data_IF_129852795208
#
_entry.id   IF_129852795208
#
_cell.length_a   1.000
_cell.length_b   1.000
_cell.length_c   1.000
_cell.angle_alpha   90.00
_cell.angle_beta   90.00
_cell.angle_gamma   90.00
#
_symmetry.space_group_name_H-M   'P 1'
#
loop_
_entity.id
_entity.type
_entity.pdbx_description
1 polymer ?
#
# COMPACT_ATOMS: atom_id res chain seq x y z
N UNK A 1 -19.59 19.87 9.06
CA UNK A 1 -20.75 19.74 8.66
C UNK A 1 -21.23 18.72 8.36
N UNK A 2 -20.49 17.41 7.69
CA UNK A 2 -20.69 16.42 7.32
C UNK A 2 -21.78 15.18 9.20
N UNK A 3 -20.42 15.78 10.00
CA UNK A 3 -20.80 15.43 11.75
C UNK A 3 -21.57 15.58 12.21
N UNK A 4 -22.14 16.68 12.03
CA UNK A 4 -23.14 17.84 12.72
C UNK A 4 -24.36 17.36 13.16
N UNK A 5 -25.39 16.80 13.42
CA UNK A 5 -26.88 16.62 13.51
C UNK A 5 -26.74 14.99 13.36
N UNK A 6 -26.14 14.26 14.12
CA UNK A 6 -25.80 12.53 14.50
C UNK A 6 -26.77 11.76 13.20
N UNK A 7 -25.72 12.06 11.81
CA UNK A 7 -25.99 11.25 10.74
C UNK A 7 -26.31 9.58 11.07
N UNK A 8 -27.40 8.55 10.46
CA UNK A 8 -27.21 7.38 10.23
C UNK A 8 -26.45 6.92 9.55
N UNK A 9 -25.94 7.36 8.86
CA UNK A 9 -24.82 6.98 7.62
C UNK A 9 -23.55 7.89 7.40
N UNK A 10 -22.43 8.06 7.64
CA UNK A 10 -21.31 8.44 7.47
C UNK A 10 -20.72 8.30 6.72
N UNK A 11 -20.35 8.73 5.38
CA UNK A 11 -19.02 8.72 4.07
C UNK A 11 -18.29 9.60 3.64
N UNK A 12 -17.48 8.87 3.97
CA UNK A 12 -15.66 9.51 4.02
C UNK A 12 -14.98 9.75 2.84
N UNK A 13 -14.12 9.93 1.85
CA UNK A 13 -13.57 9.92 1.06
C UNK A 13 -11.99 10.53 1.27
N UNK A 14 -10.79 10.14 1.22
CA UNK A 14 -9.60 10.50 2.26
C UNK A 14 -9.76 11.23 3.45
N UNK A 15 -10.08 11.11 4.43
CA UNK A 15 -10.78 12.05 4.87
C UNK A 15 -9.28 12.58 6.27
N UNK A 16 -8.37 11.82 5.74
CA UNK A 16 -6.64 12.10 6.69
C UNK A 16 -5.81 13.19 5.86
N UNK A 17 -6.15 13.27 4.10
CA UNK A 17 -6.00 14.31 3.98
C UNK A 17 -6.05 15.69 4.39
N UNK A 18 -5.07 16.54 4.00
CA UNK A 18 -4.91 17.85 4.66
C UNK A 18 -4.88 17.90 6.26
N UNK A 19 -5.27 17.07 6.59
CA UNK A 19 -4.92 17.30 7.90
C UNK A 19 -3.70 16.86 8.81
N UNK A 20 -3.31 17.57 10.13
CA UNK A 20 -2.31 17.33 11.15
C UNK A 20 -2.02 15.88 11.94
N UNK A 21 -1.45 15.74 12.60
CA UNK A 21 -1.33 14.41 13.06
C UNK A 21 -2.05 14.60 14.21
N UNK A 22 -2.66 15.38 14.98
CA UNK A 22 -3.48 15.65 16.40
C UNK A 22 -5.04 15.86 15.41
N UNK A 23 -4.94 16.30 14.66
CA UNK A 23 -6.52 16.16 13.95
C UNK A 23 -7.11 14.66 13.46
N UNK A 24 -5.89 13.86 13.01
CA UNK A 24 -6.02 12.38 12.61
C UNK A 24 -6.41 11.66 13.95
N UNK A 25 -5.50 12.01 14.72
CA UNK A 25 -5.64 11.24 15.53
C UNK A 25 -7.14 11.41 16.65
N UNK A 26 -8.00 12.74 16.61
CA UNK A 26 -8.98 13.35 16.97
C UNK A 26 -10.00 12.67 15.76
N UNK A 27 -9.93 12.29 14.77
CA UNK A 27 -10.77 11.87 13.94
C UNK A 27 -11.02 10.49 14.38
N UNK A 28 -9.75 9.78 14.64
CA UNK A 28 -9.94 8.45 14.61
C UNK A 28 -10.31 8.15 15.92
N UNK A 29 -10.53 8.80 17.08
CA UNK A 29 -11.22 8.25 18.25
C UNK A 29 -12.81 8.69 18.01
N UNK A 30 -12.94 9.88 17.28
CA UNK A 30 -14.30 10.31 16.85
C UNK A 30 -14.92 8.84 16.21
N UNK A 31 -14.71 8.09 15.39
CA UNK A 31 -14.82 7.41 14.41
C UNK A 31 -15.50 6.15 14.93
N UNK A 32 -14.13 5.80 16.29
CA UNK A 32 -14.27 4.75 16.94
C UNK A 32 -15.71 4.74 17.88
N UNK A 33 -15.71 5.87 18.50
CA UNK A 33 -16.84 6.40 19.26
C UNK A 33 -18.37 6.35 18.37
N UNK A 34 -18.08 6.86 17.38
CA UNK A 34 -19.23 7.31 16.30
C UNK A 34 -20.46 5.04 16.49
N UNK A 35 -21.58 5.40 16.89
CA UNK A 35 -22.22 4.19 17.01
C UNK A 35 -22.77 4.26 15.65
N UNK A 36 -23.08 4.71 14.85
CA UNK A 36 -23.67 4.92 13.20
C UNK A 36 -22.54 4.00 11.71
N UNK A 37 -23.42 3.88 10.81
CA UNK A 37 -22.56 3.61 10.05
C UNK A 37 -21.69 4.55 9.57
N UNK A 38 -20.22 3.71 9.44
CA UNK A 38 -19.32 4.58 8.46
C UNK A 38 -18.74 3.95 7.28
N UNK A 39 -18.74 4.94 6.14
CA UNK A 39 -18.15 3.95 5.15
C UNK A 39 -17.03 4.78 4.51
N UNK A 40 -15.64 4.50 5.06
CA UNK A 40 -14.33 5.61 4.68
C UNK A 40 -13.60 4.68 3.44
N UNK A 41 -13.19 5.82 2.67
CA UNK A 41 -12.51 5.47 1.59
C UNK A 41 -10.66 5.66 1.89
N UNK A 42 -9.82 5.02 2.10
CA UNK A 42 -8.67 6.00 2.16
C UNK A 42 -7.17 4.85 1.61
N UNK A 43 -6.66 5.88 1.38
CA UNK A 43 -5.22 4.91 1.29
C UNK A 43 -4.22 4.71 2.61
N UNK A 44 -4.43 5.55 3.58
CA UNK A 44 -3.62 5.42 5.00
C UNK A 44 -4.22 4.01 5.77
N UNK A 45 -2.70 2.91 5.21
CA UNK A 45 -3.23 1.95 6.17
C UNK A 45 -3.16 1.89 7.54
N UNK A 46 -2.46 2.85 8.50
CA UNK A 46 -2.73 2.94 9.76
C UNK A 46 -3.96 3.77 10.14
N UNK A 47 -4.42 4.39 9.63
CA UNK A 47 -5.90 4.60 9.54
C UNK A 47 -6.96 3.90 9.51
N UNK A 48 -7.14 3.05 8.56
CA UNK A 48 -8.25 1.83 7.96
C UNK A 48 -8.15 0.87 9.02
N UNK A 49 -6.68 0.33 9.32
CA UNK A 49 -6.56 -0.31 10.74
C UNK A 49 -7.16 -0.33 12.09
N UNK A 50 -7.13 1.07 12.33
CA UNK A 50 -7.37 1.66 13.53
C UNK A 50 -8.96 1.71 13.26
N UNK A 51 -9.74 2.14 12.33
CA UNK A 51 -11.41 2.40 12.32
C UNK A 51 -11.80 1.26 11.89
N UNK A 52 -11.39 0.50 10.97
CA UNK A 52 -11.81 -0.31 10.30
C UNK A 52 -12.51 -2.10 10.91
N UNK A 53 -13.80 -1.96 11.22
CA UNK A 53 -14.42 -3.29 11.30
C UNK A 53 -14.51 -4.25 9.89
N UNK A 54 -14.49 -3.95 8.99
CA UNK A 54 -14.86 -4.25 7.82
C UNK A 54 -14.15 -4.00 6.22
N UNK A 55 -13.55 -4.78 5.46
CA UNK A 55 -13.08 -4.07 4.48
C UNK A 55 -13.82 -4.95 3.40
N UNK A 56 -13.86 -3.67 2.25
CA UNK A 56 -14.46 -3.72 1.00
C UNK A 56 -13.72 -3.51 0.02
N UNK A 57 -13.29 -4.62 -0.83
CA UNK A 57 -12.49 -4.83 -1.84
C UNK A 57 -12.78 -4.85 -3.21
N UNK A 58 -12.54 -3.88 -4.11
CA UNK A 58 -12.81 -3.38 -4.98
C UNK A 58 -11.56 -3.92 -6.03
N UNK A 59 -11.75 -4.90 -6.71
CA UNK A 59 -10.92 -5.72 -8.21
C UNK A 59 -11.38 -6.37 -9.32
N UNK A 60 -11.09 -6.14 -10.60
CA UNK A 60 -11.45 -6.30 -11.44
C UNK A 60 -13.13 -6.79 -11.56
N UNK A 61 -13.82 -5.38 -11.00
CA UNK A 61 -14.90 -5.16 -11.35
C UNK A 61 -15.42 -5.83 -10.19
N UNK A 62 -15.25 -6.48 -9.22
CA UNK A 62 -16.14 -7.05 -8.60
C UNK A 62 -15.83 -6.40 -7.03
N UNK A 63 -16.47 -6.89 -5.75
CA UNK A 63 -16.88 -6.14 -4.40
C UNK A 63 -16.37 -7.30 -4.02
N UNK A 64 -15.45 -7.80 -2.90
CA UNK A 64 -14.69 -8.57 -2.35
C UNK A 64 -15.25 -7.88 -0.45
N UNK A 65 -16.37 -8.45 0.36
CA UNK A 65 -16.62 -8.58 1.66
C UNK A 65 -15.74 -9.05 2.33
N UNK A 66 -14.72 -8.67 3.37
CA UNK A 66 -14.00 -9.26 4.47
C UNK A 66 -14.22 -8.40 5.91
N UNK A 67 -14.81 -9.34 6.80
CA UNK A 67 -14.55 -9.46 8.12
C UNK A 67 -13.65 -9.25 8.84
N UNK A 68 -13.11 -8.03 9.50
CA UNK A 68 -12.28 -7.67 9.83
C UNK A 68 -11.24 -6.30 9.83
N UNK A 69 -10.29 -6.25 10.26
CA UNK A 69 -9.28 -4.84 9.91
C UNK A 69 -8.19 -4.94 8.34
N UNK A 70 -8.11 -4.29 7.86
CA UNK A 70 -6.59 -3.86 6.81
C UNK A 70 -5.88 -4.62 7.22
N UNK A 71 -5.19 -4.91 7.97
CA UNK A 71 -4.08 -6.06 8.73
C UNK A 71 -4.59 -7.07 8.39
N UNK A 72 -5.88 -7.76 8.68
CA UNK A 72 -6.18 -9.03 8.55
C UNK A 72 -6.41 -9.49 7.08
N UNK A 73 -7.21 -8.49 6.75
CA UNK A 73 -7.61 -8.75 5.46
C UNK A 73 -6.13 -9.20 4.19
N UNK A 74 -4.78 -8.22 4.50
CA UNK A 74 -3.92 -8.03 3.54
C UNK A 74 -3.41 -9.56 3.96
N UNK A 75 -2.99 -10.09 5.16
CA UNK A 75 -2.47 -10.97 5.55
C UNK A 75 -3.26 -12.78 4.97
N UNK A 76 -4.76 -12.11 5.02
CA UNK A 76 -5.64 -13.54 4.67
C UNK A 76 -5.47 -13.30 2.86
N UNK A 77 -5.12 -12.22 2.38
CA UNK A 77 -5.35 -12.26 0.87
C UNK A 77 -4.16 -12.79 0.07
N UNK A 78 -3.03 -12.11 0.67
CA UNK A 78 -2.01 -12.74 0.84
C UNK A 78 -1.59 -14.48 0.70
N UNK A 79 -2.04 -14.66 1.91
CA UNK A 79 -1.95 -16.05 2.12
C UNK A 79 -2.89 -16.82 0.98
N UNK A 80 -4.04 -16.36 0.60
CA UNK A 80 -5.10 -16.92 -0.47
C UNK A 80 -4.16 -16.96 -1.68
N UNK A 81 -3.65 -16.11 -2.52
CA UNK A 81 -2.64 -15.68 -3.36
C UNK A 81 -1.31 -16.99 -3.61
N UNK A 82 -1.21 -17.01 -2.27
CA UNK A 82 0.19 -18.17 -2.55
C UNK A 82 -0.59 -19.60 -2.66
N UNK A 83 -1.48 -19.78 -1.41
CA UNK A 83 -2.30 -21.10 -1.99
C UNK A 83 -2.68 -21.32 -3.81
N UNK A 84 -3.15 -20.35 -3.84
CA UNK A 84 -3.68 -20.35 -5.23
C UNK A 84 -1.95 -20.87 -6.46
N UNK A 85 -1.51 -19.87 -6.17
CA UNK A 85 -0.12 -19.86 -6.95
C UNK A 85 0.28 -21.54 -6.17
N UNK A 86 0.29 -21.92 -5.14
CA UNK A 86 0.87 -23.65 -4.82
C UNK A 86 -0.34 -24.34 -5.82
N UNK A 87 -1.26 -24.17 -5.44
CA UNK A 87 -2.19 -25.32 -6.17
C UNK A 87 -1.91 -25.42 -7.50
N UNK A 88 -2.29 -23.73 -8.68
CA UNK A 88 -1.70 -24.10 -10.09
C UNK A 88 -0.07 -24.85 -10.39
N UNK A 89 0.89 -24.50 -9.73
CA UNK A 89 1.97 -25.48 -9.59
C UNK A 89 1.58 -26.88 -9.97
N UNK A 90 1.17 -27.31 -8.59
CA UNK A 90 1.22 -28.77 -8.91
C UNK A 90 0.40 -29.28 -9.54
N UNK A 91 -0.45 -28.53 -10.11
CA UNK A 91 -1.89 -28.77 -11.20
C UNK A 91 -0.71 -28.81 -12.81
N UNK A 92 0.04 -27.76 -12.65
CA UNK A 92 0.88 -27.67 -14.06
C UNK A 92 1.80 -29.02 -14.53
N UNK A 93 2.46 -29.04 -12.42
CA UNK A 93 3.32 -30.28 -12.78
C UNK A 93 3.04 -31.79 -13.18
N UNK A 94 1.27 -31.60 -12.59
CA UNK A 94 0.39 -32.92 -12.84
C UNK A 94 -0.03 -33.28 -14.03
N UNK A 95 -0.19 -32.16 -14.79
CA UNK A 95 -0.61 -31.67 -16.56
C UNK A 95 0.19 -32.27 -17.32
N UNK A 96 1.81 -31.45 -17.11
CA UNK A 96 2.92 -32.28 -17.73
C UNK A 96 3.06 -33.57 -17.20
N UNK A 97 2.94 -34.15 -16.22
CA UNK A 97 3.17 -35.85 -16.28
C UNK A 97 2.50 -36.41 -16.93
N UNK A 98 1.17 -35.92 -17.10
CA UNK A 98 0.18 -36.88 -17.94
C UNK A 98 0.19 -36.73 -19.14
N UNK A 99 1.04 -35.29 -19.82
CA UNK A 99 0.85 -35.09 -21.08
C UNK A 99 2.47 -35.98 -21.54
N UNK A 100 3.52 -36.46 -20.86
CA UNK A 100 4.72 -37.00 -21.07
C UNK A 100 3.95 -38.02 -20.99
N UNK A 101 3.20 -39.29 -20.42
CA UNK A 101 3.40 -40.71 -20.39
C UNK A 101 2.21 -40.65 -21.66
N UNK A 102 0.76 -39.55 -22.11
CA UNK A 102 0.57 -40.04 -23.14
C UNK A 102 0.76 -39.47 -24.54
N UNK A 103 2.08 -39.05 -24.38
CA UNK A 103 2.93 -39.02 -26.01
C UNK A 103 4.12 -39.75 -25.81
N UNK A 104 4.30 -40.94 -24.98
CA UNK A 104 4.55 -41.82 -24.85
C UNK A 104 3.89 -43.35 -24.99
N UNK A 105 2.88 -43.05 -25.19
CA UNK A 105 2.13 -44.20 -24.86
C UNK A 105 0.93 -44.56 -26.15
N UNK A 106 1.14 -43.14 -26.30
CA UNK A 106 -0.59 -42.86 -27.45
C UNK A 106 -0.81 -43.69 -28.74
N UNK A 107 0.60 -44.31 -29.33
CA UNK A 107 1.26 -45.22 -29.84
C UNK A 107 0.50 -46.49 -29.80
N UNK A 108 0.88 -46.98 -28.49
CA UNK A 108 0.60 -48.39 -28.18
C UNK A 108 -0.53 -48.78 -27.67
N UNK A 109 -1.26 -49.56 -28.70
CA UNK A 109 -2.87 -50.05 -28.46
C UNK A 109 -3.53 -50.72 -27.36
N UNK A 110 -2.55 -51.68 -26.33
CA UNK A 110 -2.37 -52.15 -25.48
C UNK A 110 -2.51 -50.73 -24.38
N UNK A 111 -2.24 -49.89 -24.32
CA UNK A 111 -2.26 -48.71 -23.51
C UNK A 111 -3.04 -47.58 -23.99
N UNK A 112 -3.95 -47.81 -24.93
CA UNK A 112 -4.78 -46.37 -25.66
C UNK A 112 -5.56 -46.41 -24.63
N UNK A 113 -6.37 -47.37 -23.82
CA UNK A 113 -7.04 -47.10 -22.75
C UNK A 113 -6.87 -46.46 -21.94
N UNK A 114 -5.19 -46.00 -21.50
CA UNK A 114 -5.25 -45.82 -20.36
C UNK A 114 -4.64 -44.37 -20.94
N UNK A 115 -4.16 -43.84 -22.26
CA UNK A 115 -3.69 -42.69 -22.17
C UNK A 115 -5.07 -41.74 -22.80
N UNK A 116 -6.35 -42.88 -23.24
CA UNK A 116 -7.91 -41.83 -23.10
C UNK A 116 -7.76 -41.05 -21.98
N UNK A 117 -7.93 -42.19 -20.32
CA UNK A 117 -8.23 -42.04 -19.52
C UNK A 117 -7.25 -40.48 -18.66
N UNK A 118 -6.20 -40.26 -19.02
CA UNK A 118 -5.29 -39.86 -18.61
C UNK A 118 -5.44 -38.41 -19.33
N UNK A 119 -6.08 -38.67 -20.67
CA UNK A 119 -6.31 -36.89 -21.63
C UNK A 119 -7.61 -36.45 -20.78
N UNK A 120 -8.76 -37.34 -20.18
CA UNK A 120 -10.20 -37.20 -19.54
C UNK A 120 -9.28 -36.49 -17.80
N UNK A 121 -8.67 -36.66 -17.66
CA UNK A 121 -7.98 -35.96 -16.48
C UNK A 121 -7.53 -34.51 -16.50
N UNK A 122 -6.73 -34.77 -17.61
CA UNK A 122 -6.38 -33.04 -18.22
C UNK A 122 -7.44 -32.37 -17.95
N UNK A 123 -8.30 -33.15 -19.04
CA UNK A 123 -9.39 -31.70 -19.52
C UNK A 123 -9.95 -31.18 -17.94
N UNK A 124 -10.16 -32.47 -16.66
CA UNK A 124 -10.92 -32.23 -15.06
C UNK A 124 -9.89 -31.37 -14.54
N UNK A 125 -8.49 -30.96 -14.70
CA UNK A 125 -7.41 -30.38 -14.27
C UNK A 125 -8.31 -28.52 -14.34
N UNK A 126 -8.40 -28.17 -13.10
CA UNK A 126 -8.44 -26.58 -13.32
C UNK A 126 -7.72 -25.47 -12.76
N UNK A 127 -6.79 -25.37 -13.82
CA UNK A 127 -5.57 -24.63 -13.58
C UNK A 127 -6.78 -23.09 -13.49
N UNK A 128 -6.82 -22.26 -12.40
CA UNK A 128 -7.12 -21.19 -12.23
C UNK A 128 -6.29 -20.04 -12.50
N UNK A 129 -6.93 -19.32 -13.74
CA UNK A 129 -5.95 -17.91 -14.08
C UNK A 129 -5.30 -17.36 -13.03
N UNK A 130 -4.69 -17.10 -12.29
CA UNK A 130 -4.33 -15.79 -11.22
C UNK A 130 -3.93 -14.66 -12.35
N UNK A 131 -4.94 -14.03 -12.47
CA UNK A 131 -4.83 -12.37 -13.07
C UNK A 131 -3.84 -11.68 -11.90
N UNK A 132 -2.78 -11.06 -12.34
CA UNK A 132 -2.38 -10.03 -11.82
C UNK A 132 -2.86 -9.02 -10.98
N UNK A 133 -2.86 -8.54 -9.93
CA UNK A 133 -4.09 -7.41 -9.21
C UNK A 133 -3.77 -6.54 -10.44
N UNK A 134 -4.89 -6.06 -10.61
CA UNK A 134 -5.01 -4.61 -11.92
C UNK A 134 -4.29 -3.13 -10.80
N UNK A 135 -4.24 -3.75 -9.59
CA UNK A 135 -3.24 -2.33 -8.68
C UNK A 135 -1.74 -2.80 -8.86
N UNK A 136 -1.67 -2.40 -9.69
CA UNK A 136 0.11 -2.08 -10.40
C UNK A 136 0.72 -0.55 -9.80
N UNK A 137 1.39 -0.70 -8.88
CA UNK A 137 2.41 0.28 -8.53
C UNK A 137 3.41 0.68 -9.11
N UNK A 138 3.38 2.39 -9.56
CA UNK A 138 4.41 2.83 -10.41
C UNK A 138 6.09 2.66 -9.97
N UNK A 139 6.90 1.77 -10.42
CA UNK A 139 8.07 1.81 -9.91
C UNK A 139 8.71 3.40 -10.28
N UNK A 140 8.90 3.66 -8.97
CA UNK A 140 9.63 5.34 -9.19
C UNK A 140 11.19 4.30 -8.39
N UNK A 141 11.83 4.58 -9.72
CA UNK A 141 13.74 4.65 -9.51
C UNK A 141 14.23 5.13 -9.14
N UNK A 142 15.46 5.05 -8.23
CA UNK A 142 16.01 6.80 -7.93
C UNK A 142 17.42 6.22 -8.21
N UNK A 143 18.30 6.85 -9.41
CA UNK A 143 19.20 5.88 -9.33
C UNK A 143 20.30 7.44 -9.50
N UNK A 144 21.05 6.71 -8.01
CA UNK A 144 22.24 7.90 -8.10
C UNK A 144 23.65 8.36 -9.04
N UNK A 145 23.50 9.21 -9.70
CA UNK A 145 24.40 9.58 -10.79
C UNK A 145 26.01 9.41 -9.88
N UNK A 146 26.34 9.59 -8.46
CA UNK A 146 27.46 9.36 -7.56
C UNK A 146 27.30 9.32 -6.54
N UNK A 147 27.91 8.24 -6.11
CA UNK A 147 28.00 7.66 -4.67
C UNK A 147 28.05 8.94 -3.31
N UNK A 148 26.94 8.95 -2.52
CA UNK A 148 26.90 10.19 -1.06
C UNK A 148 28.15 9.72 -0.15
N UNK A 149 28.54 11.11 0.22
CA UNK A 149 29.27 10.77 1.58
C UNK A 149 28.49 10.37 2.72
N UNK A 150 29.43 10.66 3.49
CA UNK A 150 28.85 9.94 5.14
C UNK A 150 28.13 10.91 5.42
N UNK A 151 28.41 12.22 5.43
CA UNK A 151 27.26 13.66 5.65
C UNK A 151 26.76 13.97 4.67
N UNK A 152 25.28 13.67 4.95
CA UNK A 152 24.18 14.03 3.31
C UNK A 152 23.91 15.61 3.55
N UNK A 153 23.61 16.58 4.74
CA UNK A 153 23.14 17.16 5.67
C UNK A 153 23.44 17.15 6.60
N UNK A 154 23.90 18.79 7.31
CA UNK A 154 24.35 19.72 7.55
C UNK A 154 23.61 21.03 7.97
N UNK A 155 22.32 20.83 8.69
CA UNK A 155 21.64 21.88 9.00
C UNK A 155 21.71 22.77 10.57
N UNK A 156 21.89 24.09 10.19
CA UNK A 156 22.67 24.84 11.14
C UNK A 156 21.54 26.48 11.66
N UNK A 157 21.10 26.53 12.38
CA UNK A 157 20.30 27.55 12.85
C UNK A 157 19.04 28.11 12.03
N UNK A 158 18.86 27.09 10.86
CA UNK A 158 18.34 27.25 10.00
C UNK A 158 16.74 27.94 10.46
N UNK A 159 16.20 29.18 9.82
CA UNK A 159 15.05 30.32 10.10
C UNK A 159 14.54 30.43 9.04
N UNK A 160 13.20 30.50 8.71
CA UNK A 160 12.79 30.77 7.43
C UNK A 160 10.95 31.41 7.97
N UNK A 161 11.02 33.03 7.79
CA UNK A 161 9.74 33.65 7.91
C UNK A 161 9.39 34.53 6.91
N UNK A 162 8.01 34.43 6.67
CA UNK A 162 7.20 35.33 5.21
C UNK A 162 6.71 36.30 5.76
N UNK A 163 6.70 37.66 5.15
CA UNK A 163 5.83 39.03 5.48
C UNK A 163 5.87 38.76 7.27
N UNK A 164 4.88 38.75 7.66
CA UNK A 164 4.57 38.38 9.43
C UNK A 164 4.78 37.55 10.15
N UNK A 165 4.68 36.65 9.34
CA UNK A 165 4.30 34.98 10.23
C UNK A 165 6.49 34.24 9.94
N UNK A 166 6.28 34.03 11.35
CA UNK A 166 7.50 32.53 11.44
C UNK A 166 6.86 31.23 11.18
N UNK A 167 7.28 30.71 10.21
CA UNK A 167 7.15 29.37 9.88
C UNK A 167 8.26 27.84 10.84
N UNK A 168 9.42 28.54 10.64
CA UNK A 168 10.22 27.38 11.71
C UNK A 168 11.42 28.45 12.21
N UNK A 169 12.23 27.97 13.03
CA UNK A 169 13.34 28.94 13.93
C UNK A 169 14.12 28.34 14.14
N UNK A 170 15.29 28.75 14.08
CA UNK A 170 16.58 28.02 14.53
C UNK A 170 16.61 26.31 14.83
N UNK A 171 15.94 25.69 13.44
CA UNK A 171 15.93 24.29 13.57
C UNK A 171 17.99 24.02 12.97
N UNK A 172 18.38 22.73 13.85
CA UNK A 172 19.41 22.66 14.20
C UNK A 172 19.68 20.80 14.20
N UNK A 173 20.04 20.10 13.04
CA UNK A 173 20.32 18.65 13.00
C UNK A 173 21.37 18.18 12.13
N UNK A 174 21.60 17.46 11.86
CA UNK A 174 22.60 16.75 10.93
C UNK A 174 22.08 14.96 10.67
N UNK A 175 22.27 14.92 9.10
CA UNK A 175 21.85 13.43 8.67
C UNK A 175 22.97 12.93 7.83
N UNK A 176 23.18 11.58 8.05
CA UNK A 176 24.44 11.02 8.19
C UNK A 176 23.65 10.14 7.01
N UNK A 177 24.77 9.34 6.15
CA UNK A 177 24.42 8.52 5.43
C UNK A 177 23.51 7.12 5.97
N UNK A 178 22.16 7.15 4.78
CA UNK A 178 21.56 5.93 5.42
C UNK A 178 20.15 6.00 6.27
N UNK A 179 20.30 7.31 7.46
CA UNK A 179 19.52 7.86 8.06
C UNK A 179 18.46 8.06 7.26
N UNK A 180 17.03 8.21 8.58
CA UNK A 180 15.57 8.81 7.81
C UNK A 180 15.64 9.16 9.20
N UNK A 181 14.84 10.93 8.50
CA UNK A 181 14.08 11.30 9.72
C UNK A 181 12.80 11.94 9.19
N UNK A 182 12.12 11.82 10.01
CA UNK A 182 10.68 12.37 10.36
C UNK A 182 10.47 13.97 10.71
N UNK A 183 9.68 14.76 9.91
CA UNK A 183 9.93 15.96 10.21
C UNK A 183 8.01 16.34 10.50
N UNK A 184 8.09 16.52 11.72
CA UNK A 184 6.69 16.61 12.26
C UNK A 184 5.97 18.16 12.33
N UNK A 185 5.26 18.34 11.96
CA UNK A 185 4.76 19.99 12.28
C UNK A 185 3.18 19.89 12.50
N UNK A 186 2.83 21.20 13.29
CA UNK A 186 1.31 21.28 13.19
C UNK A 186 1.08 21.75 11.82
N UNK A 187 1.78 22.48 11.09
CA UNK A 187 1.54 23.76 10.15
C UNK A 187 1.89 22.77 8.85
N UNK A 188 0.90 22.32 8.01
CA UNK A 188 1.82 21.71 6.69
C UNK A 188 2.64 22.58 5.87
N UNK A 189 2.63 23.71 5.99
CA UNK A 189 2.60 25.09 5.03
C UNK A 189 4.04 25.13 5.86
N UNK A 190 4.63 24.81 6.92
CA UNK A 190 5.86 24.19 7.76
C UNK A 190 6.71 23.60 6.90
N UNK A 191 6.29 22.45 6.85
CA UNK A 191 7.14 21.68 5.94
C UNK A 191 7.20 21.78 4.70
N UNK A 192 6.36 22.32 4.11
CA UNK A 192 6.32 22.60 2.45
C UNK A 192 7.57 24.06 2.67
N UNK A 193 7.69 24.50 3.28
CA UNK A 193 9.03 25.85 3.02
C UNK A 193 9.85 25.16 3.48
N UNK A 194 9.95 24.44 4.32
CA UNK A 194 11.37 23.77 5.10
C UNK A 194 11.90 22.92 3.75
N UNK A 195 11.01 22.14 3.03
CA UNK A 195 11.76 21.68 1.53
C UNK A 195 12.10 22.39 0.50
N UNK A 196 11.52 23.60 0.40
CA UNK A 196 11.89 24.69 -0.56
C UNK A 196 13.23 25.03 -0.42
N UNK A 197 13.04 25.30 1.18
CA UNK A 197 14.57 26.39 1.39
C UNK A 197 15.43 24.93 1.40
N UNK A 198 15.53 24.07 2.05
CA UNK A 198 16.62 22.64 1.64
C UNK A 198 16.82 22.28 0.40
N UNK A 199 16.04 22.23 -0.21
CA UNK A 199 16.15 22.47 -1.76
C UNK A 199 16.94 22.98 -2.75
N UNK A 200 16.99 24.50 -2.27
CA UNK A 200 17.72 25.33 -2.84
C UNK A 200 16.19 26.62 -3.69
N UNK A 201 15.01 25.93 -3.82
CA UNK A 201 14.09 26.77 -4.37
C UNK A 201 13.49 27.82 -3.18
N UNK A 202 13.75 27.92 -1.90
CA UNK A 202 13.50 29.39 -1.82
C UNK A 202 14.98 29.61 -0.66
N UNK A 203 15.04 30.87 -0.34
CA UNK A 203 16.12 31.47 -0.11
C UNK A 203 15.41 31.12 1.83
N UNK A 204 16.39 31.02 2.46
CA UNK A 204 16.07 31.24 3.77
C UNK A 204 16.08 32.55 4.67
N UNK A 205 15.68 32.68 5.99
CA UNK A 205 15.93 34.44 6.34
C UNK A 205 17.34 33.99 7.32
N UNK A 206 17.70 32.71 7.87
CA UNK A 206 18.98 32.53 8.53
C UNK A 206 19.15 31.45 8.28
N UNK A 207 20.41 31.35 8.97
CA UNK A 207 21.17 29.89 8.86
C UNK A 207 21.63 29.25 7.94
N UNK A 208 22.36 28.15 8.06
CA UNK A 208 22.78 27.44 6.71
C UNK A 208 22.82 25.69 6.67
N UNK A 209 22.64 25.60 5.64
CA UNK A 209 22.65 23.58 5.21
C UNK A 209 23.65 23.43 4.30
#
# INVERSE_FOLDING_TARGET
>A
QCIFGNPDVLIMDEPTNDLDYNSVEWLVKFIQEFENTIIVVSHDRFFLDSVCTHISDIDFGKINHFSGNYSFWQASSELATRQKLQQNKKAEEKKKELQEFISRFSANVAKSKQATARKKMIDKLNIEEIKPSSRRYPAIIFEQERKAGDQILDVNSLSFSNENETFFKDVTFNLKRGEKVLIVSKNSRACNYFYDCLSGNLKTTSGSY
#
